data_IF_464450036996
#
_entry.id   IF_464450036996
#
_cell.length_a   1.000
_cell.length_b   1.000
_cell.length_c   1.000
_cell.angle_alpha   90.00
_cell.angle_beta   90.00
_cell.angle_gamma   90.00
#
_symmetry.space_group_name_H-M   'P 1'
#
loop_
_entity.id
_entity.type
_entity.pdbx_description
1 polymer ?
#
# COMPACT_ATOMS: atom_id res chain seq x y z
N UNK A 1 2.27 -1.20 46.78
CA UNK A 1 0.68 -2.35 45.77
C UNK A 1 1.75 -1.86 44.70
N UNK A 2 2.22 -3.57 44.40
CA UNK A 2 3.00 -2.79 43.08
C UNK A 2 1.85 -3.11 41.63
N UNK A 3 2.42 -2.03 40.94
CA UNK A 3 1.83 -1.80 39.54
C UNK A 3 1.47 -2.84 38.77
N UNK A 4 0.62 -3.86 38.98
CA UNK A 4 0.54 -5.43 37.69
C UNK A 4 0.32 -4.56 36.24
N UNK A 5 1.21 -3.65 35.56
CA UNK A 5 1.52 -3.43 34.33
C UNK A 5 1.50 -5.12 34.11
N UNK A 6 0.71 -5.23 33.32
CA UNK A 6 0.21 -6.86 32.40
C UNK A 6 0.59 -6.22 31.03
N UNK A 7 1.62 -6.88 30.89
CA UNK A 7 2.12 -7.16 29.22
C UNK A 7 1.18 -7.03 28.95
N UNK A 8 1.50 -6.01 27.25
CA UNK A 8 0.49 -6.80 26.22
C UNK A 8 -0.25 -7.75 26.14
N UNK A 9 -1.19 -8.94 25.60
CA UNK A 9 -1.10 -10.13 25.49
C UNK A 9 -1.41 -10.20 23.86
N UNK A 10 0.06 -10.14 23.55
CA UNK A 10 0.12 -10.37 21.84
C UNK A 10 -1.02 -11.70 21.67
N UNK A 11 -1.26 -12.00 20.51
CA UNK A 11 -2.05 -12.90 20.71
C UNK A 11 -0.75 -14.59 20.04
N UNK A 12 -1.32 -15.45 20.68
CA UNK A 12 -0.05 -16.76 20.51
C UNK A 12 0.30 -16.61 19.07
N UNK A 13 1.50 -16.51 18.63
CA UNK A 13 1.81 -17.03 16.82
C UNK A 13 1.55 -18.01 17.27
N UNK A 14 0.85 -18.48 16.18
CA UNK A 14 0.11 -19.60 15.64
C UNK A 14 1.84 -20.06 14.65
N UNK A 15 1.78 -21.31 14.68
CA UNK A 15 3.35 -21.64 13.42
C UNK A 15 2.96 -21.22 12.44
N UNK A 16 3.44 -20.75 11.29
CA UNK A 16 2.98 -19.84 9.80
C UNK A 16 2.94 -18.15 10.28
N UNK A 17 2.78 -17.49 11.89
CA UNK A 17 2.70 -16.41 11.33
C UNK A 17 3.03 -15.52 10.25
N UNK A 18 2.93 -14.35 9.49
CA UNK A 18 2.96 -13.65 8.31
C UNK A 18 4.28 -12.82 8.85
N UNK A 19 4.33 -12.11 9.97
CA UNK A 19 5.14 -11.46 10.60
C UNK A 19 6.07 -11.91 11.32
N UNK A 20 7.66 -11.36 11.40
CA UNK A 20 8.40 -12.22 12.38
C UNK A 20 7.99 -11.71 13.76
N UNK A 21 8.06 -12.93 15.01
CA UNK A 21 7.50 -12.33 16.43
C UNK A 21 8.71 -11.57 16.85
N UNK A 22 9.36 -11.63 16.50
CA UNK A 22 10.99 -10.59 17.63
C UNK A 22 10.90 -8.95 17.41
N UNK A 23 9.80 -9.17 15.66
CA UNK A 23 9.95 -7.36 15.52
C UNK A 23 10.06 -6.33 17.29
N UNK A 24 10.42 -5.53 16.90
CA UNK A 24 10.23 -4.75 18.42
C UNK A 24 9.36 -4.27 18.33
N UNK A 25 8.43 -4.31 19.77
CA UNK A 25 7.34 -3.32 19.61
C UNK A 25 6.98 -2.10 19.92
N UNK A 26 7.91 -1.13 20.16
CA UNK A 26 8.52 0.15 20.34
C UNK A 26 9.59 0.24 21.46
N UNK A 27 10.48 1.19 21.23
CA UNK A 27 10.14 2.10 20.32
C UNK A 27 10.98 1.99 18.82
N UNK A 28 10.51 2.59 18.02
CA UNK A 28 10.79 2.60 16.46
C UNK A 28 11.98 3.90 16.17
N UNK A 29 12.87 3.57 15.30
CA UNK A 29 13.99 5.21 15.58
C UNK A 29 13.54 6.09 15.42
N UNK A 30 14.12 7.38 15.69
CA UNK A 30 13.61 8.40 15.13
C UNK A 30 14.32 9.25 14.04
N UNK A 31 14.93 8.39 12.96
CA UNK A 31 15.41 8.63 12.27
C UNK A 31 14.64 8.94 11.01
N UNK A 32 14.72 10.49 10.70
CA UNK A 32 13.83 10.96 9.59
C UNK A 32 14.53 10.80 8.22
N UNK A 33 14.07 10.57 7.02
CA UNK A 33 14.87 10.24 5.48
C UNK A 33 13.68 11.69 4.66
N UNK A 34 14.82 11.85 3.50
CA UNK A 34 14.05 13.10 3.16
C UNK A 34 13.17 12.27 1.84
N UNK A 35 11.88 12.77 1.46
CA UNK A 35 11.15 12.39 0.64
C UNK A 35 11.85 12.02 -0.76
N UNK A 36 11.56 10.35 -1.16
CA UNK A 36 10.48 9.82 -0.54
C UNK A 36 10.71 9.41 -0.32
N UNK A 37 12.08 8.89 0.77
CA UNK A 37 12.46 7.92 1.52
C UNK A 37 12.77 6.32 1.06
N UNK A 38 14.04 6.07 1.77
CA UNK A 38 14.16 4.59 0.96
C UNK A 38 14.07 3.49 2.33
N UNK A 39 13.41 2.19 1.63
CA UNK A 39 12.91 1.02 3.03
C UNK A 39 14.36 0.40 3.57
N UNK A 40 14.98 0.28 2.61
CA UNK A 40 16.60 -0.21 2.75
C UNK A 40 17.29 0.73 4.02
N UNK A 41 16.75 2.17 3.90
CA UNK A 41 17.48 3.14 5.41
C UNK A 41 16.75 2.88 6.55
N UNK A 42 15.60 2.33 6.78
CA UNK A 42 14.67 1.93 8.12
C UNK A 42 15.40 1.15 8.90
N UNK A 43 15.25 1.89 10.21
CA UNK A 43 15.63 0.63 11.54
C UNK A 43 14.60 1.05 12.14
N UNK A 44 14.01 -0.02 12.78
CA UNK A 44 14.18 -1.17 12.20
C UNK A 44 13.93 -2.14 11.01
N UNK A 45 14.25 -2.69 9.71
CA UNK A 45 13.80 -3.02 8.45
C UNK A 45 12.04 -3.36 8.68
N UNK A 46 10.96 -2.75 7.55
CA UNK A 46 10.03 -3.50 7.86
C UNK A 46 10.11 -4.76 7.05
N UNK A 47 8.97 -5.43 7.71
CA UNK A 47 8.93 -6.64 7.38
C UNK A 47 7.70 -6.88 5.76
N UNK A 48 8.02 -7.10 4.54
CA UNK A 48 7.25 -6.76 3.08
C UNK A 48 7.29 -8.48 2.77
N UNK A 49 7.71 -9.18 3.64
CA UNK A 49 7.03 -10.81 3.36
C UNK A 49 8.67 -11.19 2.84
N UNK A 50 9.94 -11.13 2.67
CA UNK A 50 10.79 -11.77 1.99
C UNK A 50 11.31 -13.13 2.81
N UNK A 51 10.89 -12.95 3.60
CA UNK A 51 11.34 -14.22 4.41
C UNK A 51 9.82 -14.98 5.09
N UNK A 52 8.78 -14.27 5.17
CA UNK A 52 7.50 -14.55 6.33
C UNK A 52 6.55 -15.01 5.10
N UNK A 53 6.05 -14.36 4.19
CA UNK A 53 5.44 -14.36 3.09
C UNK A 53 5.06 -15.84 2.69
N UNK A 54 4.38 -16.85 2.50
CA UNK A 54 4.34 -18.26 1.83
C UNK A 54 3.06 -18.33 0.77
N UNK A 55 3.48 -17.96 -0.73
CA UNK A 55 3.00 -18.25 -1.28
C UNK A 55 1.51 -19.70 -1.82
N UNK A 56 0.39 -19.51 -1.90
CA UNK A 56 -0.74 -20.53 -2.11
C UNK A 56 -1.23 -20.76 -4.04
N UNK A 57 -0.84 -20.22 -4.47
CA UNK A 57 -1.08 -19.97 -6.42
C UNK A 57 -2.34 -19.47 -6.61
N UNK A 58 -2.51 -18.77 -5.78
CA UNK A 58 -4.19 -17.78 -5.78
C UNK A 58 -4.23 -16.74 -6.74
N UNK A 59 -3.13 -16.64 -7.50
CA UNK A 59 -3.19 -15.76 -8.50
C UNK A 59 -2.44 -15.94 -9.98
N UNK A 60 -2.44 -17.17 -9.87
CA UNK A 60 -1.32 -18.42 -10.82
C UNK A 60 -1.77 -17.61 -12.19
N UNK A 61 -1.03 -17.11 -12.94
CA UNK A 61 -1.78 -17.02 -14.32
C UNK A 61 -2.14 -15.11 -14.55
N UNK A 62 -2.44 -14.67 -13.37
CA UNK A 62 -2.63 -13.12 -13.51
C UNK A 62 -1.23 -12.06 -13.54
N UNK A 63 -1.31 -10.81 -14.03
CA UNK A 63 -0.56 -9.78 -14.03
C UNK A 63 -1.25 -8.58 -13.65
N UNK A 64 -0.19 -8.54 -12.79
CA UNK A 64 -0.16 -7.14 -11.98
C UNK A 64 0.70 -6.25 -12.12
N UNK A 65 -0.05 -4.83 -11.94
CA UNK A 65 0.44 -3.88 -12.03
C UNK A 65 0.48 -3.42 -10.33
N UNK A 66 1.21 -2.86 -9.64
CA UNK A 66 1.74 -1.90 -8.67
C UNK A 66 2.07 -1.21 -8.75
N UNK A 67 1.16 0.37 -7.95
CA UNK A 67 2.07 1.76 -7.66
C UNK A 67 2.51 1.85 -6.73
N UNK A 68 3.97 2.23 -6.55
CA UNK A 68 4.59 2.35 -5.02
C UNK A 68 4.90 0.48 -4.55
N UNK A 69 5.55 -0.11 -5.51
CA UNK A 69 6.18 -1.15 -5.64
C UNK A 69 7.23 -1.88 -5.18
N UNK A 70 7.96 -0.16 -4.63
CA UNK A 70 9.46 -0.23 -4.35
C UNK A 70 9.67 -0.87 -3.45
N UNK A 71 8.54 -0.33 -1.94
CA UNK A 71 8.60 -0.18 -0.90
C UNK A 71 7.09 -0.11 0.31
N UNK A 72 7.01 -0.55 1.57
CA UNK A 72 5.96 -0.75 2.61
C UNK A 72 4.98 -1.79 1.97
N UNK A 73 3.65 -1.43 2.07
CA UNK A 73 2.57 -1.86 1.36
C UNK A 73 2.75 -2.45 0.21
N UNK A 74 3.10 -1.54 -1.03
CA UNK A 74 2.89 -2.05 -2.46
C UNK A 74 3.83 -2.97 -2.56
N UNK A 75 5.42 -2.68 -1.76
CA UNK A 75 6.23 -3.65 -2.05
C UNK A 75 5.99 -5.42 -1.29
N UNK A 76 5.07 -5.02 -0.48
CA UNK A 76 4.99 -6.63 0.08
C UNK A 76 3.85 -7.26 -1.10
N UNK A 77 2.54 -6.38 -1.00
CA UNK A 77 1.96 -6.48 -1.92
C UNK A 77 2.42 -7.61 -3.40
N UNK A 78 3.55 -6.70 -4.05
CA UNK A 78 4.03 -6.92 -5.34
C UNK A 78 4.42 -8.30 -5.05
N UNK A 79 5.83 -8.34 -3.78
CA UNK A 79 6.48 -9.92 -3.24
C UNK A 79 5.45 -10.96 -3.08
N UNK A 80 4.41 -11.00 -2.13
CA UNK A 80 3.36 -11.66 -2.53
C UNK A 80 2.51 -11.95 -3.49
N UNK A 81 1.95 -11.03 -4.41
CA UNK A 81 1.60 -11.74 -5.60
C UNK A 81 2.41 -12.47 -6.39
N UNK A 82 4.00 -12.10 -6.35
CA UNK A 82 4.51 -13.01 -7.31
C UNK A 82 4.30 -14.43 -6.62
N UNK A 83 4.81 -14.67 -5.64
CA UNK A 83 4.91 -15.83 -4.78
C UNK A 83 3.48 -16.34 -4.74
N UNK A 84 2.12 -15.39 -4.91
CA UNK A 84 0.79 -16.43 -5.24
C UNK A 84 0.92 -16.75 -7.03
N UNK A 85 1.79 -16.69 -7.72
CA UNK A 85 2.08 -17.14 -8.91
C UNK A 85 1.66 -15.91 -9.94
N UNK A 86 1.59 -15.06 -9.67
CA UNK A 86 1.47 -13.67 -10.48
C UNK A 86 2.48 -13.22 -11.12
N UNK A 87 2.16 -12.13 -12.36
CA UNK A 87 3.60 -11.84 -12.90
C UNK A 87 3.79 -10.43 -12.44
N UNK A 88 4.37 -9.45 -12.60
CA UNK A 88 4.02 -8.04 -11.69
C UNK A 88 5.09 -7.38 -12.38
N UNK A 89 4.31 -6.08 -12.33
CA UNK A 89 4.97 -4.69 -13.09
C UNK A 89 4.46 -3.41 -11.78
N UNK A 90 6.14 -3.41 -11.09
CA UNK A 90 5.72 -2.28 -10.05
C UNK A 90 6.22 -1.15 -10.65
N UNK A 91 5.58 -0.19 -10.15
CA UNK A 91 5.71 1.36 -10.52
C UNK A 91 6.46 1.87 -9.44
N UNK A 92 7.44 2.95 -9.36
CA UNK A 92 8.09 3.39 -8.21
C UNK A 92 9.03 4.96 -8.43
N UNK A 93 9.33 5.86 -7.51
CA UNK A 93 9.50 7.11 -8.13
C UNK A 93 11.32 6.64 -8.55
N UNK A 94 11.94 7.67 -9.23
CA UNK A 94 13.14 7.09 -9.79
C UNK A 94 13.81 7.17 -8.83
N UNK A 95 13.96 8.24 -7.52
CA UNK A 95 15.07 8.14 -6.67
C UNK A 95 15.03 7.08 -5.90
N UNK A 96 13.79 6.16 -5.55
CA UNK A 96 13.24 4.73 -5.33
C UNK A 96 14.44 3.35 -6.07
N UNK A 97 15.23 4.04 -6.80
CA UNK A 97 15.58 2.49 -8.19
C UNK A 97 15.99 1.85 -7.03
N UNK A 98 17.10 1.81 -6.08
CA UNK A 98 17.70 0.38 -5.33
C UNK A 98 16.54 -0.15 -4.52
N UNK A 99 15.65 0.09 -4.00
CA UNK A 99 14.54 -0.67 -3.34
C UNK A 99 13.93 -1.08 -4.83
N UNK A 100 13.37 -0.82 -5.80
CA UNK A 100 12.70 -1.35 -6.56
C UNK A 100 13.86 -2.61 -7.52
N UNK A 101 15.19 -2.72 -7.74
CA UNK A 101 15.77 -3.55 -7.96
C UNK A 101 15.96 -4.87 -7.11
N UNK A 102 15.80 -4.34 -5.81
CA UNK A 102 15.82 -5.46 -4.66
C UNK A 102 14.23 -6.34 -4.85
N UNK A 103 13.08 -5.94 -4.99
CA UNK A 103 11.74 -6.28 -5.74
C UNK A 103 11.46 -6.83 -6.69
N UNK A 104 12.25 -6.23 -7.87
CA UNK A 104 12.48 -7.16 -8.86
C UNK A 104 13.06 -8.30 -8.57
N UNK A 105 14.32 -8.34 -8.48
CA UNK A 105 15.08 -9.63 -8.24
C UNK A 105 13.64 -10.46 -7.18
N UNK A 106 13.58 -10.52 -5.90
CA UNK A 106 12.71 -10.89 -5.53
C UNK A 106 11.74 -11.61 -6.58
N UNK A 107 10.78 -11.10 -7.17
CA UNK A 107 9.50 -11.10 -8.10
C UNK A 107 10.39 -12.73 -9.16
N UNK A 108 11.93 -12.13 -9.45
CA UNK A 108 12.14 -12.95 -10.67
C UNK A 108 12.68 -14.50 -9.60
N UNK A 109 13.25 -14.33 -8.43
CA UNK A 109 13.41 -15.67 -7.53
C UNK A 109 12.52 -16.39 -7.76
N UNK A 110 11.26 -16.15 -7.68
CA UNK A 110 9.91 -16.72 -7.78
C UNK A 110 9.41 -17.54 -9.24
N UNK A 111 10.52 -17.29 -10.14
CA UNK A 111 10.68 -17.69 -11.42
C UNK A 111 9.26 -16.89 -12.54
N UNK A 112 8.34 -15.64 -11.87
CA UNK A 112 7.79 -14.88 -12.17
C UNK A 112 8.51 -13.81 -13.04
N UNK A 113 7.56 -13.19 -14.03
CA UNK A 113 8.26 -12.04 -14.49
C UNK A 113 7.68 -10.87 -14.04
N UNK A 114 9.34 -10.14 -14.09
CA UNK A 114 9.37 -8.60 -13.48
C UNK A 114 8.91 -7.60 -14.14
N UNK A 115 8.69 -6.44 -13.74
CA UNK A 115 8.69 -5.46 -14.64
C UNK A 115 8.84 -3.89 -14.28
N UNK A 116 9.95 -3.20 -14.12
CA UNK A 116 10.25 -2.08 -13.61
C UNK A 116 9.98 -0.91 -14.47
N UNK A 117 9.36 -0.03 -14.10
CA UNK A 117 8.63 1.39 -14.36
C UNK A 117 8.84 2.31 -13.41
N UNK A 118 9.71 2.92 -13.38
CA UNK A 118 9.75 4.29 -13.11
C UNK A 118 9.13 5.18 -13.63
N UNK A 119 8.16 6.25 -12.80
CA UNK A 119 7.95 7.47 -13.00
C UNK A 119 7.30 8.13 -12.01
N UNK A 120 7.49 9.21 -11.96
CA UNK A 120 6.72 10.56 -11.15
C UNK A 120 5.21 10.72 -11.76
N UNK A 121 4.19 10.02 -11.13
CA UNK A 121 3.30 9.73 -11.05
C UNK A 121 2.18 11.41 -10.78
N UNK A 122 2.77 12.40 -10.22
CA UNK A 122 1.93 13.58 -10.70
C UNK A 122 2.19 14.14 -12.05
N UNK A 123 2.72 13.53 -12.89
CA UNK A 123 2.69 13.93 -14.89
C UNK A 123 1.72 13.04 -14.91
N UNK A 124 0.84 13.33 -15.50
CA UNK A 124 -0.26 12.60 -16.52
C UNK A 124 0.27 11.62 -17.79
N UNK A 125 1.14 12.43 -18.50
CA UNK A 125 1.62 11.55 -19.48
C UNK A 125 2.33 10.06 -19.32
N UNK A 126 3.06 10.21 -17.91
CA UNK A 126 3.89 9.31 -17.38
C UNK A 126 2.81 8.32 -16.82
N UNK A 127 1.92 8.65 -16.01
CA UNK A 127 1.02 7.82 -15.35
C UNK A 127 0.33 6.57 -16.19
N UNK A 128 -0.05 7.83 -17.73
CA UNK A 128 -0.85 6.76 -18.64
C UNK A 128 0.41 5.57 -18.88
N UNK A 129 1.53 6.20 -19.57
CA UNK A 129 2.45 5.45 -19.64
C UNK A 129 2.83 4.73 -18.91
N UNK A 130 2.96 4.64 -17.79
CA UNK A 130 3.11 3.39 -16.94
C UNK A 130 2.19 2.27 -17.20
N UNK A 131 0.81 2.19 -17.12
CA UNK A 131 -0.28 1.50 -17.15
C UNK A 131 -0.03 0.82 -19.01
N UNK A 132 0.52 2.18 -20.16
CA UNK A 132 0.70 1.41 -21.06
C UNK A 132 1.97 0.19 -21.55
N UNK A 133 2.76 0.74 -20.17
CA UNK A 133 4.43 -0.13 -20.68
C UNK A 133 4.15 -1.68 -19.97
N UNK A 134 3.10 -0.97 -18.90
CA UNK A 134 2.90 -2.55 -18.20
C UNK A 134 1.81 -3.75 -18.83
N UNK A 135 1.30 -2.97 -19.03
CA UNK A 135 0.20 -4.22 -20.43
C UNK A 135 0.72 -4.29 -21.38
N UNK A 136 1.94 -3.85 -21.91
CA UNK A 136 2.42 -4.18 -23.43
C UNK A 136 3.60 -5.39 -22.83
N UNK A 137 4.18 -5.02 -21.38
CA UNK A 137 5.31 -5.85 -21.51
C UNK A 137 4.82 -7.04 -20.79
N UNK A 138 4.11 -6.94 -19.98
CA UNK A 138 2.93 -7.94 -19.08
C UNK A 138 2.36 -8.68 -20.53
N UNK A 139 1.79 -8.58 -21.04
CA UNK A 139 0.84 -8.89 -22.50
C UNK A 139 -0.43 -9.08 -21.94
N UNK A 140 -0.92 -7.93 -21.04
CA UNK A 140 -2.17 -8.55 -20.71
C UNK A 140 -1.86 -7.17 -19.17
N UNK A 141 -3.04 -7.06 -18.67
CA UNK A 141 -3.77 -6.65 -16.95
C UNK A 141 -5.13 -7.48 -16.15
N UNK A 142 -5.00 -8.06 -15.59
CA UNK A 142 -6.02 -8.74 -14.25
C UNK A 142 -6.05 -7.59 -13.33
N UNK A 143 -4.79 -7.79 -12.61
CA UNK A 143 -5.27 -6.58 -11.46
C UNK A 143 -4.11 -5.49 -11.02
N UNK A 144 -4.71 -4.31 -10.81
CA UNK A 144 -4.70 -2.84 -10.81
C UNK A 144 -4.45 -2.47 -9.61
N UNK A 145 -3.27 -2.25 -8.73
CA UNK A 145 -2.72 -1.57 -7.35
C UNK A 145 -3.13 -0.60 -7.64
N UNK A 146 -3.40 0.55 -7.20
CA UNK A 146 -3.35 2.24 -7.44
C UNK A 146 -2.96 2.66 -5.67
N UNK A 147 -1.82 1.94 -5.40
CA UNK A 147 -1.18 2.30 -4.09
C UNK A 147 -0.17 3.52 -3.42
N UNK A 148 0.89 3.55 -4.41
CA UNK A 148 1.43 4.50 -4.53
C UNK A 148 0.74 6.09 -3.93
N UNK A 149 1.42 6.60 -2.80
CA UNK A 149 1.01 8.05 -2.01
C UNK A 149 1.87 8.62 -1.40
N UNK A 150 1.58 10.09 -1.07
CA UNK A 150 2.13 11.16 -0.39
C UNK A 150 1.61 11.56 0.63
N UNK A 151 2.18 11.36 1.64
CA UNK A 151 1.67 11.92 3.09
C UNK A 151 3.26 12.84 3.70
N UNK A 152 2.70 13.67 4.17
CA UNK A 152 3.78 14.75 4.75
C UNK A 152 2.32 15.58 6.06
N UNK A 153 3.39 15.23 6.91
CA UNK A 153 2.79 15.85 8.29
C UNK A 153 2.72 17.40 8.68
N UNK A 154 2.03 18.54 8.75
CA UNK A 154 1.77 19.74 9.14
C UNK A 154 1.13 19.78 10.64
N UNK A 155 1.83 21.12 11.02
CA UNK A 155 1.29 21.65 12.72
C UNK A 155 -0.04 22.27 12.32
N UNK A 156 -0.06 22.89 11.16
CA UNK A 156 -1.57 23.70 10.76
C UNK A 156 -1.76 23.43 9.15
N UNK A 157 -2.71 24.13 9.05
CA UNK A 157 -3.09 24.36 7.54
C UNK A 157 -2.32 25.49 7.03
N UNK A 158 -1.63 26.46 7.56
CA UNK A 158 -1.10 27.70 7.23
C UNK A 158 0.11 27.08 6.98
N UNK A 159 0.97 25.85 6.88
CA UNK A 159 2.15 25.31 7.18
C UNK A 159 1.97 24.74 5.80
N UNK A 160 1.11 23.89 4.99
CA UNK A 160 0.74 23.54 3.88
C UNK A 160 0.66 24.75 2.58
N UNK A 161 1.79 24.38 2.18
CA UNK A 161 1.95 25.32 0.82
C UNK A 161 0.97 25.00 -0.61
N UNK A 162 0.52 25.84 -1.42
CA UNK A 162 -0.08 25.05 -2.52
C UNK A 162 0.80 24.14 -3.12
N UNK A 163 2.05 24.39 -3.47
CA UNK A 163 2.73 23.38 -3.96
C UNK A 163 2.45 22.14 -3.40
N UNK A 164 2.75 21.86 -2.27
CA UNK A 164 2.67 21.08 -1.22
C UNK A 164 1.36 20.12 -1.29
N UNK A 165 0.76 20.71 -1.50
CA UNK A 165 -1.22 20.49 -1.40
C UNK A 165 -1.28 19.94 -2.82
N UNK A 166 -1.24 20.49 -4.10
CA UNK A 166 -0.91 19.85 -5.24
C UNK A 166 -0.31 18.89 -5.44
N UNK A 167 0.79 18.94 -4.97
CA UNK A 167 1.66 17.07 -5.05
C UNK A 167 1.12 15.98 -4.48
N UNK A 168 0.72 16.38 -3.67
CA UNK A 168 -0.88 15.19 -2.46
C UNK A 168 -1.93 15.14 -3.53
N UNK A 169 -2.43 16.50 -3.85
CA UNK A 169 -3.46 15.79 -4.66
C UNK A 169 -3.19 14.87 -5.93
N UNK A 170 -2.27 15.35 -6.69
CA UNK A 170 -1.46 14.95 -8.12
C UNK A 170 -1.50 13.15 -7.82
N UNK A 171 -0.21 13.28 -6.49
CA UNK A 171 0.13 11.88 -6.87
C UNK A 171 -1.42 10.87 -6.02
N UNK A 172 -1.97 11.21 -5.20
CA UNK A 172 -3.25 10.18 -4.40
C UNK A 172 -4.43 10.50 -4.65
N UNK A 173 -4.83 11.64 -6.05
CA UNK A 173 -6.50 11.48 -6.29
C UNK A 173 -5.99 11.67 -8.11
N UNK A 174 -5.22 12.34 -8.61
CA UNK A 174 -5.07 12.03 -10.33
C UNK A 174 -4.70 11.35 -10.53
N UNK A 175 -3.52 10.47 -10.28
CA UNK A 175 -2.62 9.73 -10.60
C UNK A 175 -3.43 8.22 -10.89
N UNK A 176 -4.52 8.09 -9.51
CA UNK A 176 -5.31 6.84 -9.79
C UNK A 176 -6.20 7.19 -10.36
N UNK A 177 -7.16 8.25 -10.76
CA UNK A 177 -7.65 8.59 -11.88
C UNK A 177 -7.49 8.12 -13.31
N UNK A 178 -6.25 8.37 -13.63
CA UNK A 178 -5.88 8.87 -14.82
C UNK A 178 -5.44 7.50 -15.23
N UNK A 179 -4.41 6.54 -14.04
CA UNK A 179 -4.61 5.12 -14.44
C UNK A 179 -5.20 3.86 -14.99
N UNK A 180 -5.98 4.16 -13.54
CA UNK A 180 -7.83 3.50 -13.66
C UNK A 180 -8.61 3.91 -15.16
N UNK A 181 -8.53 5.34 -15.44
CA UNK A 181 -9.41 5.12 -17.12
C UNK A 181 -8.38 4.97 -18.30
N UNK A 182 -6.94 4.96 -18.22
CA UNK A 182 -6.21 4.20 -19.14
C UNK A 182 -5.94 2.75 -18.72
N UNK A 183 -6.15 2.13 -18.08
CA UNK A 183 -6.26 0.81 -17.82
C UNK A 183 -7.60 -0.02 -18.34
N UNK A 184 -8.80 0.50 -18.33
CA UNK A 184 -10.38 -0.04 -18.34
C UNK A 184 -10.10 -0.90 -19.96
N UNK A 185 -9.28 -0.16 -20.58
CA UNK A 185 -9.68 -0.69 -22.03
C UNK A 185 -8.82 -2.21 -22.15
N UNK A 186 -7.94 -2.55 -21.18
CA UNK A 186 -6.40 -4.07 -20.82
C UNK A 186 -7.72 -4.71 -20.24
N UNK A 187 -8.41 -3.91 -19.29
CA UNK A 187 -9.21 -4.66 -18.03
C UNK A 187 -10.51 -5.47 -18.58
N UNK A 188 -10.40 -6.78 -18.32
CA UNK A 188 -11.45 -7.83 -19.10
C UNK A 188 -12.30 -8.25 -17.60
N UNK A 189 -13.34 -9.50 -18.45
CA UNK A 189 -14.41 -9.92 -16.86
C UNK A 189 -13.30 -11.00 -16.09
N UNK A 190 -13.67 -10.45 -14.79
CA UNK A 190 -12.11 -11.32 -13.54
C UNK A 190 -11.24 -10.25 -13.15
N UNK A 191 -11.17 -9.28 -13.80
CA UNK A 191 -9.80 -7.93 -13.39
C UNK A 191 -10.36 -7.66 -12.21
N UNK A 192 -9.54 -7.14 -11.82
CA UNK A 192 -9.50 -6.42 -10.35
C UNK A 192 -8.82 -5.10 -9.96
N UNK A 193 -9.30 -3.68 -9.13
CA UNK A 193 -8.80 -2.51 -9.53
C UNK A 193 -8.61 -2.87 -7.81
N UNK A 194 -8.13 -2.68 -6.76
CA UNK A 194 -7.33 -2.15 -5.52
C UNK A 194 -7.05 -0.81 -5.57
N UNK A 195 -7.94 -0.14 -5.11
CA UNK A 195 -7.03 1.20 -4.21
C UNK A 195 -6.58 1.57 -2.77
N UNK A 196 -5.34 1.74 -2.39
CA UNK A 196 -5.12 2.17 -1.13
C UNK A 196 -5.43 3.28 -0.24
N UNK A 197 -6.87 3.21 0.29
CA UNK A 197 -7.14 4.31 1.35
C UNK A 197 -6.18 4.48 2.32
N UNK A 198 -6.90 5.09 3.41
CA UNK A 198 -6.44 4.81 5.27
C UNK A 198 -7.74 4.95 5.95
N UNK A 199 -7.19 4.38 7.40
CA UNK A 199 -8.43 4.72 8.52
C UNK A 199 -8.71 6.52 8.30
N UNK A 200 -7.58 6.94 7.93
CA UNK A 200 -7.51 8.36 7.70
C UNK A 200 -9.00 8.94 6.68
N UNK A 201 -9.07 8.07 6.20
CA UNK A 201 -10.69 8.32 5.47
C UNK A 201 -11.89 8.13 6.28
N UNK A 202 -11.76 7.45 7.82
CA UNK A 202 -13.12 7.98 8.41
C UNK A 202 -12.74 7.96 10.10
N UNK A 203 -11.37 7.85 10.12
CA UNK A 203 -10.61 9.46 11.34
C UNK A 203 -9.59 9.50 11.22
N UNK A 204 -10.01 11.60 10.75
CA UNK A 204 -8.74 11.72 9.78
C UNK A 204 -8.08 12.74 11.07
N UNK A 205 -6.77 12.85 10.98
CA UNK A 205 -5.64 13.65 11.68
C UNK A 205 -5.81 14.98 12.17
N UNK A 206 -5.75 15.93 12.63
CA UNK A 206 -5.30 17.20 12.54
C UNK A 206 -4.12 17.58 11.77
N UNK A 207 -3.19 16.57 11.70
CA UNK A 207 -1.96 16.81 11.19
C UNK A 207 -1.74 16.39 10.00
N UNK A 208 -2.83 15.60 9.61
CA UNK A 208 -2.69 14.65 8.13
C UNK A 208 -3.74 15.67 7.18
N UNK A 209 -3.95 16.81 7.10
CA UNK A 209 -5.01 17.58 6.58
C UNK A 209 -5.29 17.67 5.07
N UNK A 210 -4.60 17.54 4.50
CA UNK A 210 -4.08 17.11 3.11
C UNK A 210 -4.41 15.68 2.56
N UNK A 211 -3.71 14.88 2.95
CA UNK A 211 -3.75 13.57 3.06
C UNK A 211 -4.80 12.51 3.43
N UNK A 212 -5.77 13.39 4.63
CA UNK A 212 -6.69 12.06 4.73
C UNK A 212 -8.32 13.00 4.14
N UNK A 213 -8.08 13.53 3.26
CA UNK A 213 -9.14 14.07 1.99
C UNK A 213 -8.58 13.52 1.07
N UNK A 214 -7.59 13.19 0.46
CA UNK A 214 -7.26 12.22 -0.57
C UNK A 214 -7.38 11.02 -0.06
N UNK A 215 -7.57 10.02 0.93
CA UNK A 215 -7.90 8.56 1.39
C UNK A 215 -9.30 9.08 1.36
N UNK A 216 -10.09 9.58 2.23
CA UNK A 216 -11.63 9.62 1.89
C UNK A 216 -12.07 9.58 0.60
N UNK A 217 -11.69 10.64 -0.84
CA UNK A 217 -12.14 10.37 -2.05
C UNK A 217 -11.33 8.91 -2.46
N UNK A 218 -10.54 8.25 -2.29
CA UNK A 218 -9.55 6.72 -2.48
C UNK A 218 -11.31 6.15 -2.06
N UNK A 219 -11.31 5.75 -1.06
CA UNK A 219 -12.49 5.27 -0.60
C UNK A 219 -13.89 5.50 -1.57
N UNK A 220 -14.52 6.43 -1.67
CA UNK A 220 -15.14 7.18 -2.68
C UNK A 220 -15.03 6.83 -4.37
N UNK A 221 -14.34 6.69 -4.58
CA UNK A 221 -14.10 6.22 -5.94
C UNK A 221 -13.66 4.89 -6.32
N UNK A 222 -13.61 4.25 -4.94
CA UNK A 222 -14.04 2.36 -4.93
C UNK A 222 -15.18 2.48 -5.43
N UNK A 223 -16.09 3.07 -4.32
CA UNK A 223 -17.46 2.43 -4.29
C UNK A 223 -18.22 3.42 -5.92
N UNK A 224 -17.35 3.81 -6.25
CA UNK A 224 -18.32 4.42 -7.37
C UNK A 224 -17.85 3.82 -8.89
N UNK A 225 -16.66 3.49 -9.01
CA UNK A 225 -16.16 3.28 -9.66
C UNK A 225 -16.41 1.32 -10.15
N UNK A 226 -16.88 0.94 -8.84
CA UNK A 226 -17.01 -0.39 -8.60
C UNK A 226 -18.79 -0.68 -9.20
N UNK A 227 -19.78 0.55 -8.84
CA UNK A 227 -20.67 0.58 -9.41
C UNK A 227 -20.81 0.60 -11.08
N UNK A 228 -19.94 1.26 -11.79
CA UNK A 228 -19.73 1.57 -13.19
C UNK A 228 -19.42 0.63 -13.49
N UNK A 229 -18.25 -0.38 -13.15
CA UNK A 229 -17.55 -1.41 -13.77
C UNK A 229 -18.56 -3.51 -13.53
N UNK A 230 -19.20 -3.28 -12.44
CA UNK A 230 -19.88 -4.26 -12.08
C UNK A 230 -20.41 -4.97 -13.24
N UNK A 231 -21.17 -4.26 -14.47
CA UNK A 231 -21.67 -4.59 -15.09
C UNK A 231 -21.26 -5.57 -16.38
N UNK A 232 -19.36 -4.71 -16.13
CA UNK A 232 -18.29 -5.30 -17.00
C UNK A 232 -17.75 -6.55 -16.54
N UNK A 233 -18.20 -7.34 -15.36
CA UNK A 233 -17.49 -8.05 -14.25
C UNK A 233 -15.77 -8.06 -13.85
N UNK A 234 -15.94 -6.61 -13.61
CA UNK A 234 -14.28 -6.05 -13.04
C UNK A 234 -15.16 -5.64 -12.07
N UNK A 235 -13.95 -6.09 -10.97
CA UNK A 235 -14.11 -5.37 -8.89
C UNK A 235 -13.30 -4.11 -8.86
N UNK A 236 -14.38 -3.88 -7.72
CA UNK A 236 -13.24 -2.37 -7.58
C UNK A 236 -13.32 -1.88 -6.18
N UNK A 237 -12.10 -2.41 -5.62
CA UNK A 237 -12.19 -2.05 -3.60
C UNK A 237 -11.07 -1.18 -2.94
N UNK A 238 -11.37 -0.91 -1.99
CA UNK A 238 -10.40 -0.12 -1.32
C UNK A 238 -9.89 -0.69 0.39
N UNK A 239 -8.29 -1.13 0.15
CA UNK A 239 -7.96 -1.38 1.35
C UNK A 239 -7.68 -0.02 2.44
N UNK A 240 -7.95 -0.03 3.82
CA UNK A 240 -7.49 0.74 4.84
C UNK A 240 -6.99 0.92 5.39
N UNK A 241 -5.43 0.78 5.69
CA UNK A 241 -4.65 0.15 6.41
C UNK A 241 -4.53 1.31 7.72
N UNK A 242 -4.90 0.98 8.92
CA UNK A 242 -3.89 1.88 10.06
C UNK A 242 -2.50 2.47 10.25
N UNK A 243 -1.78 2.41 10.86
CA UNK A 243 -0.76 2.69 11.11
C UNK A 243 0.55 1.68 10.84
N UNK A 244 1.15 1.68 9.79
CA UNK A 244 1.96 0.66 9.12
C UNK A 244 3.29 0.96 9.30
N UNK A 245 4.40 -0.04 9.24
CA UNK A 245 6.04 0.64 9.80
C UNK A 245 6.18 0.84 8.08
N UNK A 246 6.25 2.26 7.33
CA UNK A 246 6.79 2.22 6.05
C UNK A 246 7.69 3.33 5.78
N UNK A 247 8.28 3.36 4.69
CA UNK A 247 9.41 4.46 4.19
C UNK A 247 8.78 5.86 4.10
N UNK A 248 7.00 5.60 4.26
CA UNK A 248 6.12 6.69 3.90
C UNK A 248 6.13 7.76 5.39
N UNK A 249 6.49 7.08 6.29
CA UNK A 249 6.50 7.34 7.81
C UNK A 249 7.37 8.22 8.11
N UNK A 250 8.64 7.93 7.72
CA UNK A 250 9.78 8.28 7.88
C UNK A 250 10.16 9.44 7.32
N UNK A 251 9.61 9.09 6.00
CA UNK A 251 9.75 10.98 4.82
C UNK A 251 9.03 11.63 5.01
N UNK A 252 8.53 11.89 6.44
CA UNK A 252 8.11 13.18 6.66
C UNK A 252 6.40 12.82 6.87
N UNK A 253 5.96 11.66 6.80
CA UNK A 253 4.74 10.55 7.29
C UNK A 253 4.35 10.99 8.20
N UNK A 254 5.18 11.78 9.34
CA UNK A 254 5.05 11.71 11.11
C UNK A 254 6.00 12.76 11.34
N UNK A 255 5.76 13.55 12.36
CA UNK A 255 6.98 13.92 12.80
C UNK A 255 7.80 13.48 13.72
N UNK A 256 9.10 13.70 13.73
CA UNK A 256 10.29 13.29 13.97
C UNK A 256 9.99 12.78 15.60
N UNK A 257 9.38 13.51 16.39
CA UNK A 257 9.24 13.57 17.67
C UNK A 257 8.10 12.01 18.46
N UNK A 258 7.78 12.22 17.24
CA UNK A 258 6.14 10.85 17.44
C UNK A 258 6.76 9.57 16.65
N UNK A 259 7.82 8.90 15.79
CA UNK A 259 8.10 8.40 15.25
C UNK A 259 8.99 7.13 15.86
N UNK A 260 9.17 7.26 17.23
CA UNK A 260 9.40 6.05 18.42
C UNK A 260 8.19 5.32 19.39
N UNK A 261 7.19 6.01 19.02
CA UNK A 261 5.65 5.77 19.95
C UNK A 261 4.68 5.26 18.44
N UNK A 262 5.04 5.46 17.50
CA UNK A 262 4.31 5.62 15.82
C UNK A 262 3.85 4.12 16.00
N UNK A 263 2.64 3.95 16.74
CA UNK A 263 1.44 2.98 16.29
C UNK A 263 1.20 2.57 17.62
N UNK A 264 1.79 2.72 18.83
CA UNK A 264 1.74 2.37 20.34
C UNK A 264 0.17 2.96 21.08
N UNK A 265 -0.61 3.74 19.96
CA UNK A 265 -2.10 3.73 20.44
C UNK A 265 -2.79 2.72 19.79
N UNK A 266 -2.52 1.78 18.98
CA UNK A 266 -2.98 0.45 18.70
C UNK A 266 -3.78 -0.41 19.49
N UNK A 267 -4.93 -0.90 19.12
CA UNK A 267 -5.08 -1.82 20.35
C UNK A 267 -4.22 -2.93 20.86
N UNK A 268 -3.20 -3.59 19.59
CA UNK A 268 -2.29 -4.08 19.22
C UNK A 268 -0.91 -3.33 20.10
N UNK A 269 -0.85 -2.30 20.29
CA UNK A 269 0.33 -1.53 21.03
C UNK A 269 1.58 -1.32 19.57
N UNK A 270 1.69 -1.46 18.84
CA UNK A 270 2.40 -1.60 18.04
C UNK A 270 1.89 -1.06 16.52
N UNK A 271 2.60 -0.78 15.50
CA UNK A 271 2.34 -0.76 14.09
C UNK A 271 2.00 -1.48 13.37
N UNK A 272 1.22 -1.88 11.96
CA UNK A 272 1.46 -3.16 11.21
C UNK A 272 2.95 -3.01 10.71
N UNK A 273 3.13 -4.41 10.08
CA UNK A 273 4.19 -4.72 9.52
C UNK A 273 3.65 -4.83 7.76
N UNK A 274 4.01 -4.16 6.92
CA UNK A 274 3.45 -3.97 5.51
C UNK A 274 3.08 -5.67 5.12
N UNK A 275 3.71 -6.58 5.39
CA UNK A 275 3.43 -8.07 4.90
C UNK A 275 2.01 -8.23 5.75
N UNK A 276 1.79 -7.96 6.74
CA UNK A 276 0.38 -8.41 7.40
C UNK A 276 -1.33 -7.39 6.70
N UNK A 277 -0.56 -6.53 5.79
CA UNK A 277 -1.36 -5.96 5.05
C UNK A 277 -1.72 -6.61 3.69
N UNK A 278 -0.80 -7.46 3.21
CA UNK A 278 -0.88 -8.33 1.77
C UNK A 278 -1.74 -8.82 1.59
N UNK A 279 -2.07 -9.92 2.84
CA UNK A 279 -3.51 -10.92 2.37
C UNK A 279 -4.23 -10.03 1.66
N UNK A 280 -5.11 -9.15 2.43
CA UNK A 280 -6.19 -8.20 2.00
C UNK A 280 -5.87 -8.13 0.44
N UNK A 281 -4.78 -7.40 0.09
CA UNK A 281 -4.59 -7.50 -1.55
C UNK A 281 -4.46 -8.94 -2.55
N UNK A 282 -4.08 -9.77 -1.71
CA UNK A 282 -4.40 -11.10 -2.08
C UNK A 282 -5.57 -11.41 -2.48
N UNK A 283 -6.25 -11.41 -1.36
CA UNK A 283 -8.08 -11.96 -1.19
C UNK A 283 -8.30 -10.92 -2.22
N UNK A 284 -8.26 -9.72 -2.55
CA UNK A 284 -9.15 -8.52 -3.31
C UNK A 284 -9.00 -8.71 -4.77
N UNK A 285 -7.87 -9.55 -5.19
CA UNK A 285 -7.11 -9.67 -6.29
C UNK A 285 -7.13 -11.11 -6.94
N UNK A 286 -7.45 -11.98 -6.34
CA UNK A 286 -8.13 -13.48 -6.22
C UNK A 286 -9.44 -14.19 -6.60
N UNK A 287 -9.94 -14.73 -7.45
CA UNK A 287 -10.90 -15.25 -7.79
C UNK A 287 -12.02 -15.71 -6.13
N UNK A 288 -11.51 -15.70 -5.41
CA UNK A 288 -11.88 -15.62 -4.09
C UNK A 288 -12.85 -14.66 -3.40
N UNK A 289 -12.72 -13.27 -4.24
CA UNK A 289 -12.82 -12.10 -4.02
C UNK A 289 -14.27 -11.84 -5.01
N UNK A 290 -14.66 -13.30 -5.48
CA UNK A 290 -15.92 -12.75 -6.89
C UNK A 290 -17.32 -11.85 -6.65
N UNK A 291 -17.66 -12.12 -5.36
CA UNK A 291 -18.82 -11.25 -4.86
C UNK A 291 -18.65 -10.13 -3.89
N UNK A 292 -16.59 -9.28 -4.13
CA UNK A 292 -16.63 -8.67 -3.03
C UNK A 292 -16.42 -7.61 -3.98
N UNK A 293 -16.82 -6.09 -4.40
CA UNK A 293 -16.74 -5.01 -5.33
C UNK A 293 -17.70 -3.78 -4.51
N UNK A 294 -16.48 -2.44 -5.00
CA UNK A 294 -17.15 -1.39 -3.67
C UNK A 294 -17.27 -1.70 -2.50
N UNK A 295 -16.25 -2.30 -1.65
CA UNK A 295 -16.25 -2.72 -0.05
C UNK A 295 -14.60 -1.57 -0.21
N UNK A 296 -14.51 -1.62 1.45
CA UNK A 296 -13.32 -0.81 1.56
C UNK A 296 -12.81 -1.65 2.93
N UNK A 297 -11.62 -2.71 3.01
CA UNK A 297 -10.86 -3.35 3.98
C UNK A 297 -10.41 -2.80 4.92
N UNK A 298 -10.57 -2.56 6.28
CA UNK A 298 -9.49 -2.14 7.24
C UNK A 298 -8.96 -3.25 7.52
N UNK A 299 -7.81 -2.90 7.87
CA UNK A 299 -6.36 -3.18 8.28
C UNK A 299 -5.63 -2.55 10.13
N UNK A 300 -6.46 -2.15 10.81
CA UNK A 300 -6.18 -0.64 11.25
C UNK A 300 -5.10 -1.43 13.25
N UNK A 301 -5.15 -2.67 13.35
CA UNK A 301 -4.28 -3.23 14.63
C UNK A 301 -5.44 -3.24 15.84
N UNK A 302 -6.96 -2.75 15.60
CA UNK A 302 -8.06 -2.92 16.61
C UNK A 302 -8.80 -1.88 16.65
N UNK A 303 -8.16 -0.47 16.23
CA UNK A 303 -8.77 0.68 15.54
C UNK A 303 -9.64 1.23 15.16
N UNK A 304 -10.08 -0.09 14.19
CA UNK A 304 -11.72 0.38 13.97
C UNK A 304 -11.74 1.33 12.87
N UNK A 305 -12.73 1.30 12.03
CA UNK A 305 -12.62 2.76 11.39
C UNK A 305 -13.62 3.83 11.67
N UNK A 306 -14.45 3.26 12.95
CA UNK A 306 -15.14 4.89 13.45
C UNK A 306 -16.10 4.09 12.67
N UNK A 307 -17.40 4.10 13.67
CA UNK A 307 -18.89 4.44 12.93
C UNK A 307 -19.43 5.37 13.42
#
# INVERSE_FOLDING_TARGET
MADDKTDPVLPPHRSGAISDPDLPLNPYSDDQQPWPGLAEKMDPQPDHGEQSYKGRDRLTGKRALVTGGDSGIGRAAAIAFAREGADVAINYHPDEESDARTVIALIEAEGRKAVALPADLRDEAAARKVVDDAVKALGGLEVLVLNAGRQQAAKSIEDITSDAFDATIKTNIYAPFWMAQQALPSLKNGASIIITSSVQAFSPSAHLFDYAQTKAANRAFAQALAKQLAPKGIRVNAVAPGPVWTALQVSGGQFKDKLPEFGADSPLGRPGQPVEIAPIYVLLASDEASYITGECYAATGGSGTGG
#
